data_IF_405579717164
#
_entry.id   IF_405579717164
#
_cell.length_a   1.000
_cell.length_b   1.000
_cell.length_c   1.000
_cell.angle_alpha   90.00
_cell.angle_beta   90.00
_cell.angle_gamma   90.00
#
_symmetry.space_group_name_H-M   'P 1'
#
loop_
_entity.id
_entity.type
_entity.pdbx_description
1 polymer ?
#
# COMPACT_ATOMS: atom_id res chain seq x y z
N UNK A 1 1.63 -11.77 -1.47
CA UNK A 1 1.30 -10.81 -2.62
C UNK A 1 0.13 -10.21 -3.54
N UNK A 2 -0.73 -11.08 -3.47
CA UNK A 2 -1.79 -10.94 -5.25
C UNK A 2 -2.75 -9.86 -4.43
N UNK A 3 -3.25 -10.05 -3.41
CA UNK A 3 -4.27 -8.42 -3.03
C UNK A 3 -4.18 -7.63 -3.51
N UNK A 4 -2.72 -6.64 -3.13
CA UNK A 4 -2.99 -5.72 -3.54
C UNK A 4 -2.43 -5.17 -5.52
N UNK A 5 -2.21 -5.87 -5.72
CA UNK A 5 -2.13 -6.38 -7.50
C UNK A 5 -3.60 -5.98 -7.81
N UNK A 6 -4.39 -7.14 -7.08
CA UNK A 6 -6.20 -6.83 -7.61
C UNK A 6 -6.47 -5.76 -7.25
N UNK A 7 -6.11 -4.90 -5.87
CA UNK A 7 -6.66 -3.55 -5.97
C UNK A 7 -6.74 -2.57 -6.55
N UNK A 8 -4.88 -2.63 -7.21
CA UNK A 8 -4.80 -2.23 -8.05
C UNK A 8 -5.15 -1.64 -9.73
N UNK A 9 -5.52 -3.36 -9.67
CA UNK A 9 -5.60 -3.89 -11.11
C UNK A 9 -7.72 -3.20 -11.07
N UNK A 10 -8.64 -3.62 -10.04
CA UNK A 10 -9.75 -2.63 -9.57
C UNK A 10 -9.89 -1.43 -9.71
N UNK A 11 -8.72 -0.86 -9.04
CA UNK A 11 -8.74 0.76 -8.80
C UNK A 11 -8.82 1.71 -10.79
N UNK A 12 -8.13 0.65 -10.78
CA UNK A 12 -7.56 1.62 -12.53
C UNK A 12 -8.77 0.87 -13.24
N UNK A 13 -9.52 0.29 -13.30
CA UNK A 13 -11.21 0.00 -13.60
C UNK A 13 -11.91 0.83 -13.60
N UNK A 14 -12.16 0.47 -12.62
CA UNK A 14 -12.99 1.71 -11.70
C UNK A 14 -12.92 3.35 -12.48
N UNK A 15 -11.55 3.80 -12.07
CA UNK A 15 -11.01 5.06 -12.69
C UNK A 15 -11.49 5.13 -14.27
N UNK A 16 -11.06 4.34 -15.13
CA UNK A 16 -11.11 4.12 -16.60
C UNK A 16 -12.71 4.41 -16.67
N UNK A 17 -13.36 3.12 -15.96
CA UNK A 17 -15.46 3.12 -16.24
C UNK A 17 -15.83 4.73 -15.74
N UNK A 18 -15.32 5.58 -15.05
CA UNK A 18 -15.55 6.79 -14.79
C UNK A 18 -15.06 8.08 -15.79
N UNK A 19 -13.94 7.52 -16.67
CA UNK A 19 -13.43 8.68 -17.25
C UNK A 19 -12.72 9.92 -16.60
N UNK A 20 -12.08 9.61 -15.23
CA UNK A 20 -11.27 10.61 -14.70
C UNK A 20 -10.39 11.25 -15.87
N UNK A 21 -10.35 12.45 -15.53
CA UNK A 21 -9.42 13.32 -15.97
C UNK A 21 -7.80 13.34 -15.43
N UNK A 22 -7.55 12.26 -14.43
CA UNK A 22 -6.16 12.15 -13.50
C UNK A 22 -6.54 10.56 -13.33
N UNK A 23 -4.97 10.03 -12.76
CA UNK A 23 -4.81 8.82 -12.92
C UNK A 23 -4.81 9.05 -11.34
N UNK A 24 -5.63 7.87 -10.46
CA UNK A 24 -5.47 6.97 -9.02
C UNK A 24 -4.81 6.51 -8.10
N UNK A 25 -3.43 6.85 -7.74
CA UNK A 25 -2.46 5.90 -7.21
C UNK A 25 -2.98 6.32 -5.77
N UNK A 26 -2.11 4.66 -4.97
CA UNK A 26 -1.83 4.31 -3.95
C UNK A 26 -0.97 4.02 -3.01
N UNK A 27 -0.10 4.23 -2.11
CA UNK A 27 1.23 3.66 -1.36
C UNK A 27 0.34 2.55 -0.66
N UNK A 28 1.21 1.48 -0.02
CA UNK A 28 0.48 0.68 0.71
C UNK A 28 1.67 0.12 1.19
N UNK A 29 1.66 -0.25 3.16
CA UNK A 29 2.75 -0.72 3.71
C UNK A 29 2.01 -2.29 4.17
N UNK A 30 2.88 -3.30 4.18
CA UNK A 30 2.02 -5.10 4.27
C UNK A 30 2.80 -5.54 5.11
N UNK A 31 2.35 -6.41 6.29
CA UNK A 31 2.98 -6.45 7.56
C UNK A 31 2.53 -7.58 7.42
N UNK A 32 3.25 -8.63 7.64
CA UNK A 32 2.84 -10.12 8.15
C UNK A 32 3.20 -10.73 9.63
N UNK A 33 1.88 -11.25 10.15
CA UNK A 33 2.18 -11.07 11.88
C UNK A 33 2.60 -12.50 11.70
N UNK A 34 3.81 -12.13 13.01
CA UNK A 34 5.27 -12.81 13.76
C UNK A 34 4.99 -12.38 15.07
N UNK A 35 4.78 -13.49 16.15
CA UNK A 35 4.80 -13.91 16.93
C UNK A 35 5.24 -13.04 18.25
N UNK A 36 6.65 -13.04 17.65
CA UNK A 36 8.05 -13.27 18.27
C UNK A 36 8.02 -11.61 18.32
N UNK A 37 8.20 -11.10 17.28
CA UNK A 37 8.57 -9.80 16.24
C UNK A 37 7.16 -8.81 17.14
N UNK A 38 5.96 -9.21 16.71
CA UNK A 38 5.35 -8.56 17.25
C UNK A 38 4.37 -8.83 18.46
N UNK A 39 4.58 -7.86 19.40
CA UNK A 39 4.19 -8.31 21.14
C UNK A 39 2.80 -7.80 20.95
N UNK A 40 2.19 -7.14 20.71
CA UNK A 40 1.11 -5.90 20.02
C UNK A 40 0.78 -5.69 18.86
N UNK A 41 -0.37 -5.41 18.43
CA UNK A 41 -1.35 -4.66 17.15
C UNK A 41 -0.34 -3.54 17.00
N UNK A 42 -0.26 -2.67 17.84
CA UNK A 42 0.65 -1.12 17.10
C UNK A 42 1.69 -1.59 16.88
N UNK A 43 2.61 -2.66 16.89
CA UNK A 43 3.93 -3.28 16.26
C UNK A 43 3.55 -3.92 14.95
N UNK A 44 3.17 -4.17 14.81
CA UNK A 44 2.05 -4.57 13.33
C UNK A 44 1.73 -3.01 12.92
N UNK A 45 0.92 -2.23 13.38
CA UNK A 45 0.64 -1.02 12.65
C UNK A 45 1.76 -0.45 12.34
N UNK A 46 3.12 0.31 13.48
CA UNK A 46 3.89 0.86 13.05
C UNK A 46 4.92 0.04 11.87
N UNK A 47 4.90 -1.08 11.93
CA UNK A 47 6.01 -2.23 10.69
C UNK A 47 5.27 -1.41 9.45
N UNK A 48 3.69 -1.72 9.10
CA UNK A 48 2.86 -1.34 7.98
C UNK A 48 3.24 0.23 8.00
N UNK A 49 3.37 0.69 8.66
CA UNK A 49 3.16 2.26 8.42
C UNK A 49 4.51 2.75 7.94
N UNK A 50 5.31 2.29 8.09
CA UNK A 50 7.47 2.08 7.95
C UNK A 50 7.24 1.78 6.53
N UNK A 51 6.39 0.76 6.37
CA UNK A 51 6.33 -0.07 5.21
C UNK A 51 5.77 0.38 3.50
N UNK A 52 5.12 1.39 4.52
CA UNK A 52 4.03 2.33 3.52
C UNK A 52 4.88 3.59 3.05
N UNK A 53 5.41 4.26 4.15
CA UNK A 53 6.57 5.07 3.45
C UNK A 53 7.49 5.03 2.93
N UNK A 54 8.10 3.60 3.19
CA UNK A 54 9.22 3.03 2.22
C UNK A 54 8.58 2.96 0.27
N UNK A 55 7.50 2.33 0.93
CA UNK A 55 7.22 2.32 -1.16
C UNK A 55 6.56 3.59 -1.46
N UNK A 56 6.06 4.70 -0.80
CA UNK A 56 6.11 6.04 -0.91
C UNK A 56 6.86 6.79 -1.48
N UNK A 57 7.97 7.17 -0.67
CA UNK A 57 9.31 6.73 -1.39
C UNK A 57 9.93 6.83 -2.46
N UNK A 58 10.06 5.44 -3.10
CA UNK A 58 10.52 4.27 -3.66
C UNK A 58 9.85 5.19 -4.99
N UNK A 59 8.08 5.68 -5.15
CA UNK A 59 7.26 6.04 -6.52
C UNK A 59 7.69 7.45 -6.38
N UNK A 60 7.95 8.19 -5.49
CA UNK A 60 7.66 9.74 -5.61
C UNK A 60 9.12 10.04 -6.31
N UNK A 61 10.19 9.46 -6.46
CA UNK A 61 11.42 9.96 -7.02
C UNK A 61 11.88 10.56 -6.45
N UNK A 62 11.47 11.04 -4.91
CA UNK A 62 12.29 12.19 -4.09
C UNK A 62 13.07 11.49 -2.95
N UNK A 63 13.84 11.81 -3.26
CA UNK A 63 15.57 11.25 -2.09
C UNK A 63 14.87 11.58 -0.74
#
# INVERSE_FOLDING_TARGET
MMLMARFHSALQARCAALALPYTVGFSYGLVCYEPIKHSSVEDMLHEADSAMYANKRDKSGCP
#
